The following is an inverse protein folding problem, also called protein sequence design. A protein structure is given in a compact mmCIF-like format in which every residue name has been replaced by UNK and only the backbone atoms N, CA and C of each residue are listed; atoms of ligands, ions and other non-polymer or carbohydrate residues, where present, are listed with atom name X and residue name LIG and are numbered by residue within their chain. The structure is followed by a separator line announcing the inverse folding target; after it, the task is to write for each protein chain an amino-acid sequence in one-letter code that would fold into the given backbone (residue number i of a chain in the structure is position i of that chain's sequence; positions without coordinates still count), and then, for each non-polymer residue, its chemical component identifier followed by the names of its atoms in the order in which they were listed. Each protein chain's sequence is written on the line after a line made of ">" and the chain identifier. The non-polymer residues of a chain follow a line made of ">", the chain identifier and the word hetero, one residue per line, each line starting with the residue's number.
data_IF_595909751326
#
_entry.id   IF_595909751326
#
_cell.length_a   1.000
_cell.length_b   1.000
_cell.length_c   1.000
_cell.angle_alpha   90.00
_cell.angle_beta   90.00
_cell.angle_gamma   90.00
#
_symmetry.space_group_name_H-M   'P 1'
#
loop_
_entity.id
_entity.type
_entity.pdbx_description
1 polymer ?
#
# COMPACT_ATOMS: atom_id res chain seq x y z
N UNK A 1 20.17 15.53 -24.46
CA UNK A 1 20.55 15.47 -22.97
C UNK A 1 21.14 14.30 -22.71
N UNK A 2 22.02 14.61 -22.71
CA UNK A 2 23.50 13.49 -22.04
C UNK A 2 23.36 12.41 -20.72
N UNK A 3 22.86 11.41 -21.14
CA UNK A 3 22.78 10.61 -19.99
C UNK A 3 24.21 10.67 -19.11
N UNK A 4 24.53 11.31 -17.80
CA UNK A 4 25.75 11.22 -17.07
C UNK A 4 26.14 10.21 -17.11
N UNK A 5 27.37 9.59 -17.56
CA UNK A 5 28.64 8.49 -17.49
C UNK A 5 28.61 7.47 -15.80
N UNK A 6 27.87 7.02 -15.20
CA UNK A 6 28.05 6.58 -14.25
C UNK A 6 29.53 6.77 -13.90
N UNK A 7 29.81 6.90 -12.70
CA UNK A 7 31.45 6.78 -12.23
C UNK A 7 31.48 5.43 -12.54
N UNK A 8 32.93 5.19 -12.61
CA UNK A 8 33.36 3.41 -12.53
C UNK A 8 33.49 3.26 -10.76
N UNK A 9 33.97 4.00 -10.13
CA UNK A 9 33.92 3.83 -8.76
C UNK A 9 33.12 3.70 -7.66
N UNK A 10 32.09 4.50 -7.96
CA UNK A 10 30.57 4.86 -7.53
C UNK A 10 29.89 2.95 -7.65
N UNK A 11 30.03 2.36 -9.54
CA UNK A 11 29.64 0.81 -9.57
C UNK A 11 30.31 0.37 -9.00
N UNK A 12 31.37 0.14 -8.65
CA UNK A 12 32.22 -1.02 -8.16
C UNK A 12 31.92 -0.54 -6.66
N UNK A 13 31.45 0.33 -5.82
CA UNK A 13 30.98 0.95 -4.59
C UNK A 13 29.93 0.07 -4.00
N UNK A 14 28.57 0.33 -5.43
CA UNK A 14 27.75 -0.59 -5.31
C UNK A 14 27.82 -2.24 -5.27
N UNK A 15 28.71 -2.00 -6.15
CA UNK A 15 28.34 -3.81 -6.44
C UNK A 15 29.36 -4.16 -4.76
N UNK A 16 30.16 -3.73 -4.22
CA UNK A 16 30.91 -4.37 -3.49
C UNK A 16 29.69 -4.57 -2.06
N UNK A 17 28.76 -3.00 -1.69
CA UNK A 17 27.78 -2.78 -0.75
C UNK A 17 26.80 -4.07 -1.24
N UNK A 18 26.42 -4.09 -2.23
CA UNK A 18 25.34 -5.26 -2.19
C UNK A 18 25.97 -6.55 -1.92
N UNK A 19 27.02 -7.33 -2.34
CA UNK A 19 28.14 -8.24 -1.57
C UNK A 19 27.98 -8.22 -0.44
N UNK A 20 28.65 -7.10 0.41
CA UNK A 20 28.81 -7.10 2.15
C UNK A 20 27.72 -7.02 2.87
N UNK A 21 26.57 -6.21 2.46
CA UNK A 21 25.77 -6.05 3.17
C UNK A 21 24.22 -6.85 2.84
N UNK A 22 24.09 -7.05 1.38
CA UNK A 22 23.06 -7.24 0.84
C UNK A 22 22.45 -8.87 1.07
N UNK A 23 23.17 -9.73 1.35
CA UNK A 23 23.16 -11.00 1.55
C UNK A 23 22.10 -11.39 0.41
N UNK A 24 20.38 -11.74 0.78
CA UNK A 24 20.00 -11.77 0.03
C UNK A 24 19.03 -10.80 -0.64
N UNK A 25 19.37 -9.68 -0.43
CA UNK A 25 18.35 -8.28 -1.10
C UNK A 25 19.26 -7.76 -0.85
N UNK A 26 18.97 -6.73 -2.76
CA UNK A 26 20.28 -5.50 -2.49
C UNK A 26 19.71 -4.07 -1.90
N UNK A 27 20.74 -3.61 -1.37
CA UNK A 27 21.14 -2.44 -0.44
C UNK A 27 21.22 -1.14 -1.35
N UNK A 28 22.52 -1.48 -2.47
CA UNK A 28 22.59 -0.33 -3.29
C UNK A 28 22.02 -0.11 -4.35
N UNK A 29 20.91 0.97 -4.88
CA UNK A 29 20.36 1.29 -6.03
C UNK A 29 21.00 2.76 -6.19
N UNK A 30 21.06 3.08 -8.36
CA UNK A 30 21.07 4.44 -9.14
C UNK A 30 19.60 4.54 -8.68
N UNK A 31 19.46 6.33 -8.36
CA UNK A 31 18.13 6.71 -8.39
C UNK A 31 18.24 8.10 -10.07
N UNK A 32 19.11 7.03 -10.88
CA UNK A 32 19.19 7.69 -12.21
C UNK A 32 17.48 7.20 -12.86
N UNK A 33 16.92 6.29 -12.70
CA UNK A 33 15.77 5.39 -13.42
C UNK A 33 16.43 4.28 -14.02
N UNK A 34 18.01 3.35 -14.03
CA UNK A 34 18.26 2.01 -14.34
C UNK A 34 18.03 1.15 -13.34
N UNK A 35 17.87 1.63 -12.35
CA UNK A 35 17.66 0.78 -11.21
C UNK A 35 16.41 0.47 -10.77
N UNK A 36 15.30 -0.57 -10.62
CA UNK A 36 13.75 -0.70 -9.34
C UNK A 36 14.57 -0.23 -7.95
N UNK A 37 13.83 0.74 -7.46
CA UNK A 37 14.19 0.78 -6.16
C UNK A 37 12.69 0.44 -5.36
N UNK A 38 13.45 0.07 -4.20
CA UNK A 38 12.09 0.04 -2.71
C UNK A 38 11.26 1.13 -2.87
N UNK A 39 11.60 2.01 -3.20
CA UNK A 39 10.94 3.43 -2.85
C UNK A 39 9.69 3.79 -4.23
N UNK A 40 10.24 2.87 -5.20
CA UNK A 40 9.21 3.03 -6.68
C UNK A 40 7.61 2.53 -6.60
N UNK A 41 6.93 3.13 -6.48
CA UNK A 41 5.20 2.74 -6.56
C UNK A 41 4.88 2.43 -7.80
N UNK A 42 4.85 1.08 -7.59
CA UNK A 42 4.17 0.33 -8.88
C UNK A 42 2.81 0.54 -9.61
N UNK A 43 2.01 0.24 -8.08
CA UNK A 43 0.52 0.04 -8.46
C UNK A 43 0.06 1.47 -7.23
N UNK A 44 -1.13 1.72 -7.57
CA UNK A 44 -2.32 2.62 -6.68
C UNK A 44 -3.56 1.76 -6.80
N UNK A 45 -4.53 2.17 -5.72
CA UNK A 45 -5.62 1.69 -5.48
C UNK A 45 -6.65 3.07 -5.37
N UNK A 46 -7.95 3.27 -6.32
CA UNK A 46 -8.44 4.37 -6.32
C UNK A 46 -8.93 4.55 -5.04
N UNK A 47 -9.60 5.39 -4.84
CA UNK A 47 -10.46 6.32 -3.71
C UNK A 47 -11.88 5.92 -3.99
N UNK A 48 -12.44 5.69 -5.08
CA UNK A 48 -13.52 5.92 -5.95
C UNK A 48 -13.63 7.22 -6.69
N UNK A 49 -12.77 8.27 -6.47
CA UNK A 49 -13.04 9.39 -7.14
C UNK A 49 -11.51 10.21 -8.14
N UNK A 50 -11.90 10.08 -9.00
CA UNK A 50 -11.05 10.47 -10.20
C UNK A 50 -10.11 11.54 -9.47
N UNK A 51 -10.75 12.81 -8.88
CA UNK A 51 -10.51 14.14 -8.45
C UNK A 51 -9.38 13.53 -7.62
N UNK A 52 -9.82 13.35 -6.28
CA UNK A 52 -9.02 12.64 -5.32
C UNK A 52 -8.32 11.63 -5.59
N UNK A 53 -8.09 11.08 -6.45
CA UNK A 53 -7.23 9.91 -7.29
C UNK A 53 -5.89 11.30 -7.32
N UNK A 54 -6.35 11.83 -8.42
CA UNK A 54 -5.18 12.80 -9.22
C UNK A 54 -4.76 13.79 -8.24
N UNK A 55 -5.78 14.06 -7.17
CA UNK A 55 -5.23 15.42 -6.37
C UNK A 55 -4.30 14.76 -5.61
N UNK A 56 -3.98 12.93 -4.69
CA UNK A 56 -3.16 12.14 -4.00
C UNK A 56 -1.77 12.19 -5.02
N UNK A 57 -2.52 11.75 -5.94
CA UNK A 57 -0.72 10.70 -6.45
C UNK A 57 -0.85 11.54 -7.53
N UNK A 58 -1.50 12.36 -7.81
CA UNK A 58 -0.65 13.22 -9.59
C UNK A 58 -0.68 12.51 -10.86
N UNK A 59 -1.38 11.52 -10.68
CA UNK A 59 -1.67 10.52 -11.57
C UNK A 59 -2.97 10.11 -12.20
N UNK A 60 -2.75 9.89 -14.00
CA UNK A 60 -4.59 9.40 -14.14
C UNK A 60 -4.10 7.71 -13.35
N UNK A 61 -5.62 7.51 -13.26
CA UNK A 61 -5.82 6.00 -12.21
C UNK A 61 -4.81 6.12 -11.22
N UNK A 62 -4.61 7.50 -10.64
CA UNK A 62 -3.44 6.87 -9.29
C UNK A 62 -4.52 6.79 -8.15
N UNK A 63 -3.89 7.24 -6.86
CA UNK A 63 -4.66 6.94 -5.91
C UNK A 63 -3.81 6.75 -4.54
N UNK A 64 -4.58 5.61 -4.04
CA UNK A 64 -3.35 5.44 -2.64
C UNK A 64 -2.24 4.18 -3.41
N UNK A 65 -0.93 4.55 -2.96
CA UNK A 65 0.14 3.81 -3.12
C UNK A 65 0.25 2.77 -2.60
N UNK A 66 -0.03 1.60 -3.40
CA UNK A 66 -0.09 -0.41 -2.88
C UNK A 66 1.45 0.17 -2.21
N UNK A 67 1.61 -1.01 -1.04
CA UNK A 67 3.15 -0.84 -0.14
C UNK A 67 3.41 0.09 0.75
N UNK A 68 2.75 1.10 0.96
CA UNK A 68 2.90 2.38 1.87
C UNK A 68 1.34 2.58 3.03
N UNK A 69 1.55 2.77 3.99
CA UNK A 69 0.82 3.10 4.81
C UNK A 69 0.18 4.69 4.56
N UNK A 70 -1.11 4.57 4.62
CA UNK A 70 -1.32 5.68 4.30
C UNK A 70 -2.89 6.23 5.74
N UNK A 71 -2.49 7.53 5.82
CA UNK A 71 -3.15 8.03 7.46
C UNK A 71 -4.34 9.14 7.29
N UNK A 72 -5.48 8.75 7.19
CA UNK A 72 -6.59 9.93 7.17
C UNK A 72 -6.88 10.47 8.07
N UNK A 73 -6.40 11.72 8.37
CA UNK A 73 -6.90 12.44 9.40
C UNK A 73 -8.20 13.29 8.75
N UNK A 74 -9.63 14.04 9.60
CA UNK A 74 -10.03 14.70 9.60
C UNK A 74 -10.76 14.85 10.89
N UNK A 75 -12.31 15.83 11.01
CA UNK A 75 -12.85 15.90 11.91
C UNK A 75 -13.91 14.93 12.31
N UNK A 76 -14.39 14.39 13.31
CA UNK A 76 -15.78 13.83 13.42
C UNK A 76 -16.51 14.00 12.27
N UNK A 77 -17.68 12.89 11.84
CA UNK A 77 -17.87 12.72 10.61
C UNK A 77 -17.83 13.51 9.53
N UNK A 78 -16.27 13.41 8.89
CA UNK A 78 -16.23 13.92 8.30
C UNK A 78 -15.83 13.41 7.14
N UNK A 79 -16.76 11.85 7.05
CA UNK A 79 -16.28 10.60 5.70
C UNK A 79 -15.02 10.03 6.07
N UNK A 80 -14.38 9.95 6.92
CA UNK A 80 -12.94 8.99 6.57
C UNK A 80 -13.37 7.41 6.42
N UNK A 81 -14.19 7.63 7.46
CA UNK A 81 -14.38 5.66 7.15
C UNK A 81 -15.11 5.60 5.78
N UNK A 82 -15.83 6.36 5.25
CA UNK A 82 -16.24 6.46 3.77
C UNK A 82 -15.14 6.19 2.88
N UNK A 83 -14.26 7.01 2.89
CA UNK A 83 -13.24 6.94 2.14
C UNK A 83 -12.27 5.58 2.43
N UNK A 84 -12.05 5.40 3.32
CA UNK A 84 -11.24 3.51 3.46
C UNK A 84 -12.10 2.47 3.13
N UNK A 85 -13.79 2.97 2.89
CA UNK A 85 -14.68 1.85 2.74
C UNK A 85 -14.49 2.07 1.29
N UNK A 86 -14.54 3.06 0.30
CA UNK A 86 -14.44 3.09 -1.15
C UNK A 86 -12.71 2.34 -1.30
N UNK A 87 -11.83 2.57 -0.94
CA UNK A 87 -10.41 2.09 -1.07
C UNK A 87 -10.85 0.73 -1.03
N UNK A 88 -11.68 0.17 0.07
CA UNK A 88 -11.53 -1.32 0.19
C UNK A 88 -12.49 -2.17 -1.03
N UNK A 89 -13.38 -1.25 -1.17
CA UNK A 89 -13.79 -1.68 -2.39
C UNK A 89 -13.26 -1.82 -3.91
N UNK A 90 -12.65 -0.57 -3.92
CA UNK A 90 -11.60 -0.71 -5.44
C UNK A 90 -10.74 -2.09 -4.98
N UNK A 91 -10.22 -1.73 -4.22
CA UNK A 91 -9.30 -3.24 -3.74
C UNK A 91 -9.45 -4.50 -4.67
N UNK A 92 -10.96 -4.68 -3.41
CA UNK A 92 -11.75 -5.45 -4.11
C UNK A 92 -12.09 -6.40 -5.89
N UNK A 93 -12.05 -5.15 -6.65
CA UNK A 93 -12.62 -5.06 -8.05
C UNK A 93 -11.25 -5.42 -8.62
N UNK A 94 -10.06 -4.57 -8.05
CA UNK A 94 -8.83 -5.52 -8.62
C UNK A 94 -7.89 -6.70 -8.36
N UNK A 95 -9.20 -7.51 -7.77
CA UNK A 95 -8.85 -8.91 -6.84
C UNK A 95 -8.68 -9.07 -6.07
N UNK A 96 -8.08 -8.21 -5.58
CA UNK A 96 -7.54 -8.22 -4.00
C UNK A 96 -8.38 -8.46 -2.73
N UNK A 97 -8.02 -8.87 -1.54
CA UNK A 97 -8.54 -9.23 -0.54
C UNK A 97 -8.51 -7.84 0.76
N UNK A 98 -9.85 -7.68 0.49
CA UNK A 98 -10.02 -7.08 1.77
C UNK A 98 -10.17 -6.69 3.08
N UNK A 99 -9.50 -6.43 3.77
CA UNK A 99 -9.74 -6.59 5.45
C UNK A 99 -10.27 -5.32 6.31
N UNK A 100 -10.95 -5.24 7.05
CA UNK A 100 -11.63 -4.12 7.35
C UNK A 100 -11.37 -4.62 9.01
N UNK A 101 -10.48 -3.79 9.81
CA UNK A 101 -10.30 -3.61 11.50
C UNK A 101 -11.32 -2.53 11.96
N UNK A 102 -12.19 -2.72 12.92
CA UNK A 102 -13.00 -2.19 13.01
C UNK A 102 -13.09 -1.77 14.88
N UNK A 103 -12.84 -0.82 15.21
CA UNK A 103 -12.11 -0.85 17.08
C UNK A 103 -13.88 -0.02 17.23
N UNK A 104 -14.31 0.58 16.95
CA UNK A 104 -15.79 1.44 17.05
C UNK A 104 -17.02 0.80 16.75
N UNK A 105 -17.14 -0.17 16.42
CA UNK A 105 -18.05 -1.11 15.84
C UNK A 105 -19.50 0.12 15.21
N UNK A 106 -18.56 0.69 14.24
CA UNK A 106 -19.45 1.56 14.07
C UNK A 106 -19.85 1.48 12.03
N UNK A 107 -19.65 0.20 11.90
CA UNK A 107 -20.03 0.05 10.07
C UNK A 107 -21.26 -1.32 10.17
N UNK A 108 -22.39 -1.06 9.84
CA UNK A 108 -23.27 -2.04 9.38
C UNK A 108 -23.08 -2.93 7.75
N UNK A 109 -23.56 -3.91 8.07
CA UNK A 109 -22.87 -4.52 6.10
C UNK A 109 -23.81 -4.25 5.42
N UNK A 110 -25.25 -3.40 5.62
CA UNK A 110 -25.98 -3.10 4.48
C UNK A 110 -25.39 -1.60 3.80
N UNK A 111 -24.66 -1.21 4.67
CA UNK A 111 -23.52 0.22 4.53
C UNK A 111 -22.87 -0.12 3.98
N UNK A 112 -22.07 -1.05 4.35
CA UNK A 112 -21.02 -1.70 3.33
C UNK A 112 -21.30 -2.23 1.97
N UNK A 113 -22.39 -2.76 1.63
CA UNK A 113 -22.79 -3.25 0.33
C UNK A 113 -23.71 -2.04 -0.18
N UNK A 114 -24.01 -1.28 0.08
CA UNK A 114 -24.47 0.49 -0.49
C UNK A 114 -22.87 0.99 -1.01
N UNK A 115 -22.00 0.92 -0.40
CA UNK A 115 -20.85 1.64 -1.03
C UNK A 115 -20.03 0.71 -2.12
N UNK A 116 -20.65 -0.67 -2.22
CA UNK A 116 -20.36 -1.61 -3.01
C UNK A 116 -18.93 -2.64 -3.10
N UNK A 117 -19.17 -2.50 -1.77
CA UNK A 117 -18.28 -4.06 -0.95
C UNK A 117 -19.01 -5.18 -1.21
N UNK A 118 -17.91 -6.41 -1.79
CA UNK A 118 -18.59 -7.77 -1.87
C UNK A 118 -18.07 -8.45 -0.43
N UNK A 119 -19.43 -8.08 0.56
CA UNK A 119 -19.25 -8.37 2.22
C UNK A 119 -18.76 -10.05 2.11
N UNK A 120 -19.51 -10.69 0.93
CA UNK A 120 -18.97 -12.48 1.02
C UNK A 120 -17.70 -12.75 0.99
N UNK A 121 -16.48 -11.61 0.61
CA UNK A 121 -15.36 -11.36 0.44
C UNK A 121 -14.72 -10.62 1.10
N UNK A 122 -15.21 -10.02 2.48
CA UNK A 122 -14.56 -9.34 2.94
C UNK A 122 -13.87 -9.87 4.49
N UNK A 123 -13.03 -9.68 4.50
CA UNK A 123 -12.42 -10.10 6.20
C UNK A 123 -12.70 -8.77 6.94
N UNK A 124 -13.70 -9.18 7.89
CA UNK A 124 -14.04 -8.36 8.56
C UNK A 124 -13.55 -8.49 10.28
N UNK A 125 -12.84 -7.63 10.80
CA UNK A 125 -12.20 -8.10 12.20
C UNK A 125 -12.39 -6.97 13.14
N UNK A 126 -13.37 -7.22 14.64
CA UNK A 126 -13.46 -6.47 15.57
C UNK A 126 -11.98 -6.67 16.49
N UNK A 127 -11.49 -5.38 16.61
CA UNK A 127 -10.21 -5.80 17.66
C UNK A 127 -10.65 -4.73 18.67
N UNK A 128 -9.98 -4.76 20.12
CA UNK A 128 -10.73 -3.47 20.79
C UNK A 128 -9.27 -2.90 21.25
N UNK A 129 -7.97 -3.69 21.02
CA UNK A 129 -6.76 -3.02 21.55
C UNK A 129 -5.88 -2.48 20.40
N UNK A 130 -4.94 -1.63 20.24
CA UNK A 130 -3.81 -1.46 19.35
C UNK A 130 -2.88 -2.48 19.41
N UNK A 131 -2.77 -3.22 20.31
CA UNK A 131 -1.40 -4.29 20.53
C UNK A 131 -2.25 -5.47 19.58
N UNK A 132 -3.71 -6.04 19.69
CA UNK A 132 -4.28 -6.70 18.93
C UNK A 132 -4.20 -6.55 17.20
N UNK A 133 -4.62 -5.19 17.10
CA UNK A 133 -4.42 -4.82 15.38
C UNK A 133 -3.28 -4.99 15.16
N UNK A 134 -1.88 -4.40 15.89
CA UNK A 134 -0.41 -5.17 15.52
C UNK A 134 -0.35 -6.42 15.30
N UNK A 135 -1.01 -6.95 16.25
CA UNK A 135 -0.31 -8.51 15.87
C UNK A 135 -1.50 -9.16 15.00
N UNK A 136 -2.49 -8.74 14.90
CA UNK A 136 -3.67 -9.64 13.45
C UNK A 136 -2.32 -8.73 12.14
N UNK A 137 -2.03 -7.42 12.17
CA UNK A 137 -1.45 -6.86 10.72
C UNK A 137 -0.20 -7.57 10.92
N UNK A 138 0.49 -7.56 11.46
CA UNK A 138 2.41 -8.20 11.29
C UNK A 138 2.31 -10.10 11.38
N UNK A 139 1.31 -10.30 11.91
CA UNK A 139 1.64 -11.94 11.70
C UNK A 139 0.78 -12.96 11.13
N UNK A 140 -0.72 -12.25 10.37
CA UNK A 140 -1.40 -12.63 9.17
C UNK A 140 -1.33 -11.87 7.96
N UNK A 141 -1.42 -10.94 8.14
CA UNK A 141 -1.58 -9.92 6.82
C UNK A 141 -0.29 -9.43 5.97
N UNK A 142 0.92 -9.64 6.85
CA UNK A 142 2.21 -9.59 5.93
C UNK A 142 2.63 -10.65 5.43
N UNK A 143 1.91 -11.22 4.23
CA UNK A 143 2.55 -12.56 3.77
C UNK A 143 3.56 -12.69 4.04
N UNK A 144 4.66 -13.84 4.04
CA UNK A 144 5.83 -14.28 3.44
C UNK A 144 6.33 -13.66 2.37
N UNK A 145 7.21 -13.06 1.87
CA UNK A 145 7.79 -12.20 1.25
C UNK A 145 8.23 -13.18 0.01
N UNK A 146 8.56 -14.73 0.42
CA UNK A 146 9.14 -16.02 -0.06
C UNK A 146 7.56 -16.35 -1.10
N UNK A 147 7.24 -16.20 -2.14
CA UNK A 147 6.82 -16.75 -3.59
C UNK A 147 7.88 -17.31 -3.79
N UNK A 148 8.41 -18.90 -3.80
CA UNK A 148 9.42 -19.76 -4.86
C UNK A 148 8.31 -19.15 -6.30
N UNK A 149 9.43 -18.82 -7.06
CA UNK A 149 9.29 -18.60 -8.31
C UNK A 149 9.16 -20.16 -9.01
#
# INVERSE_FOLDING_TARGET
>A
MALAVKDELAQVLADNLNKKIGKDNRVAYFLDGSDSTPTDIKEFISTGSSILDLAISNRPNGGIAVGRITEINGLESSGKSLIGTHILAETQKKGGLAVYIDTETSVSREWLETIGIDVQNLLYLHVETVEDIFAVSYTHLTLPTNHPV
#
